data_IF_664936499478
#
_entry.id   IF_664936499478
#
_cell.length_a   1.000
_cell.length_b   1.000
_cell.length_c   1.000
_cell.angle_alpha   90.00
_cell.angle_beta   90.00
_cell.angle_gamma   90.00
#
_symmetry.space_group_name_H-M   'P 1'
#
loop_
_entity.id
_entity.type
_entity.pdbx_description
1 polymer ?
#
# COMPACT_ATOMS: atom_id res chain seq x y z
N UNK A 1 3.30 8.08 37.67
CA UNK A 1 2.59 9.56 37.14
C UNK A 1 3.62 9.53 35.58
N UNK A 2 5.10 9.85 36.08
CA UNK A 2 5.90 10.45 34.90
C UNK A 2 5.63 9.26 34.35
N UNK A 3 6.17 8.02 34.64
CA UNK A 3 6.17 6.84 33.33
C UNK A 3 5.09 6.38 32.38
N UNK A 4 3.77 6.59 32.91
CA UNK A 4 2.70 6.66 32.19
C UNK A 4 2.10 7.76 31.16
N UNK A 5 2.64 9.16 32.01
CA UNK A 5 1.87 9.97 31.06
C UNK A 5 2.92 10.59 30.06
N UNK A 6 3.73 10.15 30.14
CA UNK A 6 5.36 11.18 28.95
C UNK A 6 5.15 10.03 27.76
N UNK A 7 4.83 10.83 26.52
CA UNK A 7 4.93 10.29 25.29
C UNK A 7 6.50 10.68 24.35
N UNK A 8 7.30 10.91 25.22
CA UNK A 8 8.95 11.62 24.61
C UNK A 8 9.47 10.20 23.75
N UNK A 9 9.49 8.81 24.16
CA UNK A 9 9.76 8.48 23.26
C UNK A 9 9.27 7.74 22.15
N UNK A 10 8.27 8.13 21.35
CA UNK A 10 7.43 7.92 20.56
C UNK A 10 7.04 9.11 19.80
N UNK A 11 6.62 10.15 20.26
CA UNK A 11 6.29 11.50 19.95
C UNK A 11 7.27 12.29 19.40
N UNK A 12 8.68 12.18 19.34
CA UNK A 12 9.96 12.87 19.12
C UNK A 12 9.67 12.83 17.61
N UNK A 13 9.27 11.54 17.17
CA UNK A 13 9.21 11.88 15.77
C UNK A 13 8.29 12.98 14.92
N UNK A 14 7.81 13.58 15.97
CA UNK A 14 7.17 15.28 15.67
C UNK A 14 7.50 16.48 15.34
N UNK A 15 9.02 16.40 15.77
CA UNK A 15 9.88 17.41 16.18
C UNK A 15 9.62 18.65 15.04
N UNK A 16 9.62 17.73 13.66
CA UNK A 16 9.83 18.79 12.33
C UNK A 16 8.55 19.71 12.05
N UNK A 17 7.16 18.83 12.40
CA UNK A 17 5.70 18.94 12.51
C UNK A 17 5.83 20.02 13.34
N UNK A 18 5.64 20.12 14.42
CA UNK A 18 5.93 21.06 15.62
C UNK A 18 6.28 22.40 15.44
N UNK A 19 8.08 22.08 15.11
CA UNK A 19 8.77 23.34 14.68
C UNK A 19 8.28 24.64 13.74
N UNK A 20 7.76 23.33 12.79
CA UNK A 20 7.15 23.91 11.57
C UNK A 20 5.63 24.81 11.97
N UNK A 21 4.90 24.06 12.65
CA UNK A 21 3.49 25.09 12.81
C UNK A 21 3.73 25.69 14.16
N UNK A 22 4.96 25.56 15.14
CA UNK A 22 5.50 27.10 16.06
C UNK A 22 6.05 27.74 15.09
N UNK A 23 7.13 27.84 13.91
CA UNK A 23 7.36 28.84 13.31
C UNK A 23 6.02 29.70 12.35
N UNK A 24 5.37 28.81 11.87
CA UNK A 24 4.01 29.86 11.04
C UNK A 24 3.00 29.92 12.11
N UNK A 25 2.95 29.53 13.65
CA UNK A 25 1.86 30.58 14.45
C UNK A 25 3.02 31.58 15.27
N UNK A 26 4.03 31.77 14.98
CA UNK A 26 4.96 32.97 15.48
C UNK A 26 4.93 34.23 14.62
N UNK A 27 5.27 33.88 13.46
CA UNK A 27 4.57 34.37 12.12
C UNK A 27 3.43 34.97 12.08
N UNK A 28 2.68 34.54 12.48
CA UNK A 28 1.14 35.17 12.67
C UNK A 28 1.27 35.82 13.79
N UNK A 29 1.35 35.58 14.83
CA UNK A 29 1.21 36.39 16.17
C UNK A 29 2.00 37.74 15.65
N UNK A 30 3.18 37.66 14.50
CA UNK A 30 3.87 38.87 14.88
C UNK A 30 3.05 39.82 14.06
N UNK A 31 2.45 39.28 12.68
CA UNK A 31 1.65 40.09 12.23
C UNK A 31 0.50 40.20 12.42
N UNK A 32 -0.21 39.91 13.02
CA UNK A 32 -1.27 40.39 13.97
C UNK A 32 -1.13 41.27 15.04
N UNK A 33 0.20 41.74 15.28
CA UNK A 33 0.70 42.78 16.62
C UNK A 33 0.28 42.04 17.64
N UNK A 34 0.45 40.71 17.72
CA UNK A 34 0.38 39.81 19.53
C UNK A 34 1.28 40.23 19.76
N UNK A 35 2.52 39.79 19.21
CA UNK A 35 4.02 39.78 19.46
C UNK A 35 4.67 40.66 18.76
N UNK A 36 6.25 41.32 18.76
CA UNK A 36 6.90 42.20 18.14
C UNK A 36 7.84 40.90 17.15
N UNK A 37 7.64 41.71 15.98
CA UNK A 37 8.58 41.32 15.04
C UNK A 37 9.90 40.48 15.53
N UNK A 38 10.52 41.00 16.65
CA UNK A 38 12.23 40.96 16.84
C UNK A 38 11.26 39.67 17.75
N UNK A 39 10.67 39.47 18.14
CA UNK A 39 10.59 37.95 19.39
C UNK A 39 9.76 37.22 18.44
N UNK A 40 9.07 37.29 17.22
CA UNK A 40 8.83 36.24 16.00
C UNK A 40 10.09 35.58 15.73
N UNK A 41 11.56 36.66 15.30
CA UNK A 41 12.43 36.37 14.57
C UNK A 41 13.51 35.62 15.14
N UNK A 42 13.23 36.06 16.77
CA UNK A 42 14.17 35.18 17.90
C UNK A 42 13.63 33.86 18.00
N UNK A 43 12.24 33.65 18.15
CA UNK A 43 11.64 32.44 18.48
C UNK A 43 11.85 31.55 16.64
N UNK A 44 11.72 32.13 15.51
CA UNK A 44 11.90 30.84 14.33
C UNK A 44 13.70 30.87 14.55
N UNK A 45 14.48 31.57 14.53
CA UNK A 45 15.95 31.28 14.55
C UNK A 45 16.65 30.42 15.91
N UNK A 46 16.03 30.37 16.96
CA UNK A 46 15.51 29.43 17.92
C UNK A 46 15.27 28.25 17.89
N UNK A 47 14.05 28.22 17.07
CA UNK A 47 13.68 26.75 16.63
C UNK A 47 14.51 26.18 15.46
N UNK A 48 15.08 26.64 14.42
CA UNK A 48 16.00 26.51 13.49
C UNK A 48 17.25 25.82 14.39
N UNK A 49 17.48 26.63 15.21
CA UNK A 49 19.06 25.44 16.03
C UNK A 49 18.24 25.02 16.74
N UNK A 50 17.21 24.47 17.38
CA UNK A 50 16.69 23.61 18.43
C UNK A 50 16.56 22.35 17.06
N UNK A 51 16.31 22.70 15.65
CA UNK A 51 15.98 21.31 14.68
C UNK A 51 17.28 21.11 14.32
N UNK A 52 18.36 21.82 14.15
CA UNK A 52 19.68 21.19 13.57
C UNK A 52 20.36 20.48 14.53
N UNK A 53 20.32 20.53 15.98
CA UNK A 53 20.71 19.54 17.29
C UNK A 53 19.82 18.60 17.49
N UNK A 54 18.47 18.25 17.06
CA UNK A 54 18.17 16.94 16.47
C UNK A 54 18.26 16.60 15.53
N UNK A 55 18.36 16.91 14.53
CA UNK A 55 19.02 16.31 12.98
C UNK A 55 20.19 16.30 13.42
N UNK A 56 21.39 16.48 14.11
CA UNK A 56 22.67 16.43 14.19
C UNK A 56 22.49 15.01 15.50
N UNK A 57 21.71 14.54 16.09
CA UNK A 57 21.85 13.94 17.41
C UNK A 57 22.47 14.32 18.67
N UNK A 58 22.52 15.93 19.15
CA UNK A 58 23.23 16.17 19.82
C UNK A 58 21.78 17.09 20.71
N UNK A 59 20.52 16.71 20.46
CA UNK A 59 19.36 17.24 21.18
C UNK A 59 18.97 16.04 22.58
N UNK A 60 19.19 16.62 23.62
CA UNK A 60 19.03 15.82 24.77
C UNK A 60 17.62 15.43 25.19
N UNK A 61 16.96 14.43 24.42
CA UNK A 61 15.28 14.82 25.20
C UNK A 61 14.98 14.09 26.35
N UNK A 62 14.57 14.96 27.10
CA UNK A 62 14.19 14.70 28.69
C UNK A 62 12.51 14.10 28.72
N UNK A 63 12.76 12.93 29.55
CA UNK A 63 11.85 12.41 30.15
C UNK A 63 10.73 12.98 30.79
N UNK A 64 11.54 13.89 32.02
CA UNK A 64 10.66 14.70 32.64
C UNK A 64 10.00 16.26 32.40
N UNK A 65 10.65 16.49 30.86
CA UNK A 65 9.67 17.31 30.35
C UNK A 65 8.42 16.40 29.42
N UNK A 66 8.03 15.33 29.60
CA UNK A 66 6.88 14.30 29.17
C UNK A 66 6.64 14.52 27.80
N UNK A 67 6.53 15.71 26.75
CA UNK A 67 6.47 15.49 25.54
C UNK A 67 7.55 15.90 24.52
N UNK A 68 7.26 15.90 22.98
CA UNK A 68 8.49 16.78 22.33
C UNK A 68 7.77 18.35 22.15
N UNK A 69 7.16 18.56 23.08
CA UNK A 69 6.56 20.09 22.24
C UNK A 69 7.11 20.88 23.97
N UNK A 70 7.34 20.63 25.27
CA UNK A 70 7.72 20.75 26.25
C UNK A 70 9.30 20.45 26.40
N UNK A 71 9.79 19.42 25.65
CA UNK A 71 11.37 19.26 25.27
C UNK A 71 11.37 20.35 24.14
N UNK A 72 10.98 21.03 22.63
CA UNK A 72 11.31 21.84 22.09
C UNK A 72 11.31 23.44 22.75
N UNK A 73 10.33 23.45 23.25
CA UNK A 73 9.52 24.72 24.18
C UNK A 73 10.81 25.43 25.57
N UNK A 74 11.60 24.26 26.08
CA UNK A 74 12.41 23.93 27.27
C UNK A 74 14.13 24.84 26.81
N UNK A 75 14.23 24.03 25.26
CA UNK A 75 15.37 24.13 24.96
C UNK A 75 15.53 25.58 24.07
N UNK A 76 14.35 26.10 23.29
CA UNK A 76 14.04 27.13 22.82
C UNK A 76 14.42 28.28 23.99
N UNK A 77 13.92 28.23 25.34
CA UNK A 77 13.84 29.33 26.24
C UNK A 77 15.27 29.21 26.82
N UNK A 78 15.62 27.74 26.70
CA UNK A 78 17.27 27.97 26.95
C UNK A 78 18.28 28.63 26.05
N UNK A 79 17.74 28.68 24.94
CA UNK A 79 18.32 29.52 23.65
C UNK A 79 18.28 31.08 23.75
N UNK A 80 16.95 31.48 23.83
CA UNK A 80 16.62 33.04 23.38
C UNK A 80 15.71 33.66 24.66
N UNK A 81 15.80 32.67 25.74
CA UNK A 81 15.16 33.63 27.30
C UNK A 81 13.78 34.61 27.09
N UNK A 82 13.53 35.29 27.38
CA UNK A 82 11.72 35.22 27.67
C UNK A 82 11.27 35.50 26.11
N UNK A 83 11.79 35.82 25.51
CA UNK A 83 11.00 35.85 24.13
C UNK A 83 10.45 34.14 23.74
N UNK A 84 11.09 33.11 24.21
CA UNK A 84 10.35 31.74 24.05
C UNK A 84 8.77 31.67 24.79
N UNK A 85 8.67 32.56 25.86
CA UNK A 85 7.57 32.32 26.46
C UNK A 85 6.13 33.01 25.82
N UNK A 86 6.68 33.67 25.07
CA UNK A 86 5.45 34.36 23.76
C UNK A 86 5.06 33.89 22.65
N UNK A 87 5.40 32.24 22.50
CA UNK A 87 5.54 31.63 21.01
C UNK A 87 3.74 30.71 22.12
N UNK A 88 3.47 30.96 23.20
CA UNK A 88 2.77 29.62 23.50
C UNK A 88 1.38 30.61 23.74
N UNK A 89 1.39 31.79 23.13
CA UNK A 89 0.11 32.66 23.34
C UNK A 89 -0.93 32.54 22.40
N UNK A 90 -2.24 32.52 22.68
CA UNK A 90 -3.15 31.94 22.05
C UNK A 90 -3.30 30.36 21.07
N UNK A 91 -2.67 29.72 21.95
CA UNK A 91 -1.57 28.09 21.74
C UNK A 91 -2.49 27.33 22.47
N UNK A 92 -2.64 26.42 22.86
CA UNK A 92 -2.97 24.98 23.55
C UNK A 92 -2.16 23.76 23.17
N UNK A 93 -1.52 22.93 23.96
CA UNK A 93 -0.85 21.98 23.69
C UNK A 93 -2.19 21.00 22.86
N UNK A 94 -3.55 21.12 22.51
CA UNK A 94 -4.51 20.65 21.81
C UNK A 94 -4.61 20.53 20.58
N UNK A 95 -4.31 21.85 19.91
CA UNK A 95 -4.31 22.18 18.93
C UNK A 95 -3.35 22.20 17.70
N UNK A 96 -1.94 22.42 18.83
CA UNK A 96 -1.05 21.79 18.80
C UNK A 96 -0.04 20.66 18.05
N UNK A 97 -0.52 19.87 19.08
CA UNK A 97 -0.54 17.89 18.90
C UNK A 97 -1.34 17.56 17.72
N UNK A 98 -2.43 18.34 17.19
CA UNK A 98 -3.52 17.80 16.14
C UNK A 98 -2.62 18.20 14.95
N UNK A 99 -1.96 19.21 14.84
CA UNK A 99 -1.45 19.92 13.74
C UNK A 99 -0.40 18.91 13.03
N UNK A 100 0.45 18.82 14.24
CA UNK A 100 1.36 18.29 14.15
C UNK A 100 1.22 16.53 13.56
N UNK A 101 0.56 16.24 13.95
CA UNK A 101 -0.21 14.46 13.85
C UNK A 101 -0.49 14.78 12.47
N UNK A 102 -1.62 15.61 11.81
CA UNK A 102 -1.94 15.60 10.86
C UNK A 102 -0.71 15.70 9.84
N UNK A 103 0.11 16.96 10.00
CA UNK A 103 0.95 16.97 9.44
C UNK A 103 2.15 15.82 9.33
N UNK A 104 2.96 14.96 10.17
CA UNK A 104 3.12 14.18 9.85
C UNK A 104 2.22 12.43 9.00
N UNK A 105 0.56 12.55 9.13
CA UNK A 105 0.29 11.66 8.63
C UNK A 105 0.19 12.20 7.26
N UNK A 106 -0.08 13.67 6.79
CA UNK A 106 0.58 13.99 5.27
C UNK A 106 1.71 13.64 4.95
N UNK A 107 2.55 13.76 5.44
CA UNK A 107 3.93 13.79 4.97
C UNK A 107 4.49 12.03 5.17
N UNK A 108 3.71 11.17 5.62
CA UNK A 108 4.06 9.91 5.78
C UNK A 108 2.84 9.20 4.49
N UNK A 109 1.84 9.94 4.17
CA UNK A 109 0.76 9.84 2.82
C UNK A 109 1.67 9.97 1.03
N UNK A 110 2.59 10.71 1.47
CA UNK A 110 3.34 11.46 0.26
C UNK A 110 4.67 10.21 0.05
N UNK A 111 5.43 9.54 1.52
CA UNK A 111 6.31 8.61 1.32
C UNK A 111 5.75 7.27 0.95
N UNK A 112 4.46 6.81 1.51
CA UNK A 112 3.78 5.28 0.96
C UNK A 112 3.51 5.82 -0.59
N UNK A 113 2.79 6.61 -1.19
CA UNK A 113 1.98 6.99 -2.63
C UNK A 113 3.83 6.82 -2.96
N UNK A 114 4.94 7.15 -3.05
CA UNK A 114 5.85 7.03 -3.94
C UNK A 114 6.63 5.41 -3.60
N UNK A 115 6.58 5.01 -2.73
CA UNK A 115 6.89 3.69 -2.10
C UNK A 115 5.72 2.43 -3.06
N UNK A 116 5.00 2.99 -2.95
CA UNK A 116 3.46 2.30 -3.93
C UNK A 116 4.17 2.53 -5.39
N UNK A 117 4.11 3.20 -5.92
CA UNK A 117 4.83 3.86 -7.31
C UNK A 117 6.23 2.98 -7.23
N UNK A 118 6.83 3.00 -6.67
CA UNK A 118 8.07 1.94 -7.09
C UNK A 118 7.54 0.46 -6.53
N UNK A 119 6.73 -0.12 -6.54
CA UNK A 119 6.25 -1.21 -6.31
C UNK A 119 5.38 -1.86 -7.46
N UNK A 120 4.77 -0.37 -8.21
CA UNK A 120 3.87 -0.79 -9.53
C UNK A 120 4.94 -0.89 -10.69
N UNK A 121 6.22 -0.30 -10.67
CA UNK A 121 7.07 0.36 -11.56
C UNK A 121 7.39 -1.10 -11.78
N UNK A 122 8.41 -1.87 -10.39
CA UNK A 122 9.12 -3.07 -10.69
C UNK A 122 8.35 -4.14 -11.19
N UNK A 123 6.66 -4.36 -10.58
CA UNK A 123 5.53 -5.33 -11.17
C UNK A 123 5.26 -4.68 -13.15
N UNK A 124 5.16 -3.65 -13.38
CA UNK A 124 5.14 -3.33 -14.52
C UNK A 124 6.31 -3.71 -15.85
N UNK A 125 7.52 -3.48 -14.65
CA UNK A 125 8.68 -3.96 -15.52
C UNK A 125 8.79 -5.27 -16.21
N UNK A 126 8.16 -6.38 -14.71
CA UNK A 126 8.34 -7.77 -14.79
C UNK A 126 7.08 -8.12 -15.87
N UNK A 127 5.79 -7.37 -15.52
CA UNK A 127 4.81 -7.44 -16.52
C UNK A 127 5.29 -7.78 -17.81
N UNK A 128 5.63 -6.66 -18.72
CA UNK A 128 6.40 -6.30 -19.53
C UNK A 128 7.35 -7.54 -20.50
N UNK A 129 7.92 -7.71 -19.51
CA UNK A 129 9.39 -9.15 -19.93
C UNK A 129 8.51 -10.18 -19.95
N UNK A 130 7.63 -10.24 -19.15
CA UNK A 130 6.97 -11.65 -18.91
C UNK A 130 5.71 -11.53 -19.61
N UNK A 131 4.97 -10.37 -21.00
CA UNK A 131 3.69 -10.59 -21.23
C UNK A 131 3.42 -11.62 -22.07
N UNK A 132 4.31 -12.40 -23.07
CA UNK A 132 3.66 -13.63 -23.58
C UNK A 132 4.17 -15.45 -22.90
N UNK A 133 5.17 -15.32 -21.25
CA UNK A 133 5.53 -15.85 -20.59
C UNK A 133 4.21 -16.59 -20.03
N UNK A 134 3.56 -18.29 -20.30
CA UNK A 134 2.31 -18.82 -20.26
C UNK A 134 3.00 -19.67 -18.62
N UNK A 135 1.31 -18.86 -17.86
CA UNK A 135 1.54 -20.03 -17.10
C UNK A 135 0.41 -20.28 -16.41
N UNK A 136 0.00 -21.89 -15.74
CA UNK A 136 -1.85 -21.56 -15.45
C UNK A 136 -2.50 -20.66 -14.30
N UNK A 137 -3.27 -20.00 -15.26
CA UNK A 137 -4.31 -19.75 -14.21
C UNK A 137 -5.16 -20.48 -12.89
N UNK A 138 -5.33 -19.80 -11.29
CA UNK A 138 -5.93 -21.22 -10.57
C UNK A 138 -6.99 -20.26 -10.20
N UNK A 139 -8.19 -21.09 -10.29
CA UNK A 139 -9.28 -21.10 -9.21
C UNK A 139 -9.28 -22.66 -8.18
N UNK A 140 -9.76 -21.89 -6.94
CA UNK A 140 -9.45 -22.92 -6.19
C UNK A 140 -8.02 -24.00 -6.04
N UNK A 141 -7.16 -23.15 -6.07
CA UNK A 141 -5.85 -23.76 -6.52
C UNK A 141 -5.84 -24.70 -7.28
N UNK A 142 -6.73 -25.02 -8.05
CA UNK A 142 -6.71 -26.25 -9.14
C UNK A 142 -6.22 -25.45 -10.64
N UNK A 143 -5.61 -25.70 -11.34
CA UNK A 143 -5.55 -25.27 -12.72
C UNK A 143 -7.29 -24.84 -13.67
N UNK A 144 -7.19 -23.67 -13.78
CA UNK A 144 -8.05 -23.46 -14.75
C UNK A 144 -8.05 -23.16 -16.48
N UNK A 145 -7.42 -22.10 -16.65
CA UNK A 145 -7.10 -22.07 -18.30
C UNK A 145 -5.80 -20.74 -18.05
N UNK A 146 -5.27 -20.87 -19.19
CA UNK A 146 -3.65 -20.64 -19.42
C UNK A 146 -3.75 -19.34 -19.21
N UNK A 147 -2.90 -18.38 -18.54
CA UNK A 147 -2.83 -17.15 -18.93
C UNK A 147 -1.08 -16.45 -18.84
N UNK A 148 -1.04 -15.12 -18.96
CA UNK A 148 0.49 -14.84 -18.59
C UNK A 148 0.92 -14.76 -17.71
N UNK A 149 2.08 -14.36 -17.24
CA UNK A 149 2.89 -14.12 -15.76
C UNK A 149 3.24 -12.73 -15.89
N UNK A 150 2.43 -12.04 -16.73
CA UNK A 150 2.73 -10.60 -17.02
C UNK A 150 1.14 -10.11 -16.84
N UNK A 151 0.16 -10.90 -17.28
CA UNK A 151 -1.52 -10.53 -17.04
C UNK A 151 -1.64 -10.69 -15.32
N UNK A 152 -1.03 -11.38 -14.93
CA UNK A 152 -1.49 -12.22 -13.68
C UNK A 152 -0.48 -10.61 -12.57
N UNK A 153 0.53 -10.23 -13.29
CA UNK A 153 1.37 -8.94 -12.27
C UNK A 153 0.56 -8.35 -12.10
N UNK A 154 0.14 -7.25 -13.49
CA UNK A 154 -0.98 -6.39 -13.90
C UNK A 154 -1.77 -6.41 -12.87
N UNK A 155 -2.88 -7.32 -12.64
CA UNK A 155 -3.99 -7.68 -11.32
C UNK A 155 -3.66 -6.80 -9.96
N UNK A 156 -2.07 -7.08 -9.72
CA UNK A 156 -1.29 -6.02 -8.76
C UNK A 156 -1.24 -4.69 -9.11
N UNK A 157 -0.66 -4.71 -10.08
CA UNK A 157 -0.82 -3.38 -10.50
C UNK A 157 -1.76 -2.41 -10.11
N UNK A 158 -3.16 -2.74 -10.45
CA UNK A 158 -4.38 -2.13 -10.55
C UNK A 158 -4.90 -2.17 -9.03
N UNK A 159 -4.28 -3.22 -8.33
CA UNK A 159 -4.90 -3.01 -6.82
C UNK A 159 -3.82 -1.54 -6.05
N UNK A 160 -2.90 -1.69 -6.52
CA UNK A 160 -2.49 -0.56 -5.64
C UNK A 160 -2.43 0.89 -6.41
N UNK A 161 -3.05 0.64 -7.25
CA UNK A 161 -3.67 1.98 -8.74
C UNK A 161 -4.78 2.09 -7.65
N UNK A 162 -5.87 1.36 -7.09
CA UNK A 162 -6.73 2.03 -5.95
C UNK A 162 -6.55 2.42 -4.59
N UNK A 163 -4.81 1.74 -3.96
CA UNK A 163 -4.77 2.14 -2.84
C UNK A 163 -3.87 3.86 -2.99
N UNK A 164 -3.09 4.21 -3.80
CA UNK A 164 -2.83 5.21 -4.42
C UNK A 164 -3.93 6.62 -4.38
N UNK A 165 -5.25 5.89 -4.95
CA UNK A 165 -6.33 6.70 -4.88
C UNK A 165 -7.31 6.88 -3.31
N UNK A 166 -6.78 5.81 -2.59
CA UNK A 166 -7.45 6.02 -1.31
C UNK A 166 -6.35 6.68 -0.68
N UNK A 167 -5.07 6.70 -0.62
CA UNK A 167 -3.89 7.72 0.05
C UNK A 167 -3.82 9.23 -0.42
N UNK A 168 -4.39 9.73 -1.54
CA UNK A 168 -4.97 10.42 -2.86
C UNK A 168 -6.43 11.74 -1.80
N UNK A 169 -7.26 10.41 -1.38
CA UNK A 169 -8.53 11.16 -1.04
C UNK A 169 -8.38 11.53 0.34
N UNK A 170 -7.95 10.05 1.21
CA UNK A 170 -7.27 10.69 2.64
C UNK A 170 -6.58 11.56 3.17
N UNK A 171 -5.65 12.29 2.11
CA UNK A 171 -4.69 13.30 2.24
C UNK A 171 -5.82 14.85 1.49
N UNK A 172 -6.69 14.54 0.96
CA UNK A 172 -7.64 15.74 1.00
C UNK A 172 -8.27 16.35 1.87
N UNK A 173 -9.05 15.24 2.29
CA UNK A 173 -9.85 14.84 3.90
C UNK A 173 -9.19 15.35 4.87
N UNK A 174 -7.64 14.78 5.14
CA UNK A 174 -6.93 15.60 6.13
C UNK A 174 -6.24 17.34 6.03
N UNK A 175 -6.60 17.50 5.20
CA UNK A 175 -6.12 18.94 4.71
C UNK A 175 -6.29 20.00 5.03
N UNK A 176 -7.10 19.98 6.38
CA UNK A 176 -7.53 21.50 6.81
C UNK A 176 -7.07 21.29 8.34
N UNK A 177 -6.38 22.88 8.71
CA UNK A 177 -5.57 23.06 9.83
C UNK A 177 -6.57 23.42 10.92
N UNK A 178 -6.45 22.02 12.40
CA UNK A 178 -6.57 22.35 13.53
C UNK A 178 -6.53 23.92 14.37
N UNK A 179 -4.76 24.43 13.79
CA UNK A 179 -3.97 25.28 14.40
C UNK A 179 -5.25 26.71 14.69
N UNK A 180 -5.21 27.42 16.10
CA UNK A 180 -5.96 28.28 16.65
C UNK A 180 -7.16 28.04 17.08
N UNK A 181 -7.56 26.95 17.04
CA UNK A 181 -8.50 25.96 17.92
C UNK A 181 -8.54 26.18 19.27
N UNK A 182 -6.99 26.31 19.52
CA UNK A 182 -7.09 26.64 21.28
C UNK A 182 -7.15 25.07 22.05
N UNK A 183 -7.49 25.33 23.42
CA UNK A 183 -7.94 23.87 24.47
C UNK A 183 -8.75 23.22 23.41
N UNK A 184 -10.15 24.37 22.89
CA UNK A 184 -11.39 23.60 22.14
C UNK A 184 -12.59 24.60 22.09
N UNK A 185 -12.60 25.92 22.27
CA UNK A 185 -13.17 27.00 21.95
C UNK A 185 -12.81 28.19 21.75
N UNK A 186 -11.60 28.04 20.89
CA UNK A 186 -10.90 29.07 19.75
C UNK A 186 -10.24 30.12 20.73
N UNK A 187 -9.97 31.39 20.17
CA UNK A 187 -9.14 32.19 21.64
C UNK A 187 -9.81 33.43 21.48
N UNK A 188 -9.86 34.22 22.30
CA UNK A 188 -10.04 35.97 22.12
C UNK A 188 -9.09 36.66 22.04
N UNK A 189 -8.10 36.63 21.40
CA UNK A 189 -6.97 37.23 20.79
C UNK A 189 -7.10 37.13 18.81
N UNK A 190 -6.96 38.49 18.82
CA UNK A 190 -7.36 38.49 16.73
C UNK A 190 -6.54 37.90 16.59
N UNK A 191 -6.31 35.99 15.76
CA UNK A 191 -5.35 35.56 15.21
C UNK A 191 -5.75 35.61 14.09
N UNK A 192 -4.92 35.28 12.90
CA UNK A 192 -5.00 35.00 11.69
C UNK A 192 -4.87 33.26 11.36
N UNK A 193 -6.11 32.35 11.10
CA UNK A 193 -6.36 30.67 10.99
C UNK A 193 -5.94 30.83 9.76
N UNK A 194 -6.21 31.82 8.57
CA UNK A 194 -6.06 31.62 7.55
C UNK A 194 -3.98 31.35 6.98
N UNK A 195 -3.83 32.47 7.62
CA UNK A 195 -2.82 32.79 7.54
C UNK A 195 -1.65 31.49 8.10
N UNK A 196 -2.11 30.75 9.30
CA UNK A 196 -1.46 30.00 9.13
C UNK A 196 -2.08 28.58 8.40
N UNK A 197 -2.63 28.23 8.35
CA UNK A 197 -3.51 27.29 7.38
C UNK A 197 -2.44 27.35 6.19
N UNK A 198 -2.38 27.93 5.53
CA UNK A 198 -1.67 28.50 4.21
C UNK A 198 0.07 28.49 4.66
N UNK A 199 0.15 29.06 5.66
CA UNK A 199 2.03 28.55 5.71
C UNK A 199 2.25 27.44 5.84
N UNK A 200 1.26 26.81 6.68
CA UNK A 200 1.62 24.99 6.82
C UNK A 200 1.41 24.01 5.43
N UNK A 201 0.81 24.88 4.30
CA UNK A 201 -0.01 24.19 3.46
C UNK A 201 -1.43 23.23 3.27
N UNK A 202 -2.13 23.98 4.42
CA UNK A 202 -3.60 23.38 4.43
C UNK A 202 -4.84 24.20 3.32
N UNK A 203 -5.92 23.38 2.98
CA UNK A 203 -6.59 24.33 2.30
C UNK A 203 -6.96 25.39 3.00
N UNK A 204 -7.46 24.96 4.57
CA UNK A 204 -8.11 25.87 5.10
C UNK A 204 -8.05 25.51 6.43
N UNK A 205 -8.17 26.41 7.65
CA UNK A 205 -8.48 26.27 9.23
C UNK A 205 -10.06 25.14 8.69
N UNK A 206 -10.04 24.18 9.86
CA UNK A 206 -11.30 23.52 10.24
C UNK A 206 -12.46 24.39 11.04
N UNK A 207 -13.43 24.04 11.08
CA UNK A 207 -14.60 25.12 10.87
C UNK A 207 -15.31 25.19 12.28
N UNK A 208 -14.77 24.38 13.13
CA UNK A 208 -15.02 24.15 14.30
C UNK A 208 -14.04 23.54 15.70
N UNK A 209 -13.90 24.95 16.07
CA UNK A 209 -12.78 24.45 17.44
C UNK A 209 -12.55 23.27 18.15
N UNK A 210 -14.19 22.83 18.40
CA UNK A 210 -14.32 21.81 19.12
C UNK A 210 -14.40 20.38 18.53
N UNK A 211 -14.49 20.46 16.89
CA UNK A 211 -13.75 19.14 16.52
C UNK A 211 -12.64 19.05 16.14
N UNK A 212 -11.62 20.20 15.92
CA UNK A 212 -10.87 20.44 15.38
C UNK A 212 -9.25 19.75 16.45
N UNK A 213 -10.13 19.67 17.69
CA UNK A 213 -8.59 19.11 18.50
C UNK A 213 -9.03 17.77 18.97
N UNK A 214 -10.65 17.37 18.28
CA UNK A 214 -10.87 16.21 18.69
C UNK A 214 -10.65 15.37 17.73
N UNK A 215 -10.78 15.26 16.37
CA UNK A 215 -11.07 14.89 15.18
C UNK A 215 -9.41 13.64 14.88
N UNK A 216 -9.96 12.23 14.35
CA UNK A 216 -8.83 11.98 14.49
C UNK A 216 -9.35 10.59 13.59
N UNK A 217 -10.44 11.27 12.37
CA UNK A 217 -10.63 10.42 11.29
C UNK A 217 -9.45 10.37 10.58
N UNK A 218 -8.50 11.37 10.19
CA UNK A 218 -7.30 11.19 9.04
C UNK A 218 -6.83 9.86 9.85
N UNK A 219 -6.50 9.63 10.76
CA UNK A 219 -5.48 8.75 11.71
C UNK A 219 -6.23 7.63 11.54
N UNK A 220 -8.00 6.87 11.70
CA UNK A 220 -8.03 5.92 11.32
C UNK A 220 -8.49 5.83 9.85
N UNK A 221 -8.65 6.50 9.07
CA UNK A 221 -8.40 6.82 7.74
C UNK A 221 -6.85 6.08 6.80
N UNK A 222 -5.77 6.89 7.49
CA UNK A 222 -4.58 6.30 7.29
C UNK A 222 -4.53 4.64 7.19
N UNK A 223 -4.51 4.41 9.20
CA UNK A 223 -5.19 2.99 9.12
C UNK A 223 -5.80 2.27 8.26
N UNK A 224 -6.92 2.57 8.11
CA UNK A 224 -8.17 1.62 6.98
C UNK A 224 -6.93 1.20 5.88
N UNK A 225 -6.72 2.77 5.02
CA UNK A 225 -5.55 2.59 4.02
C UNK A 225 -4.41 1.18 4.32
N UNK A 226 -4.12 1.59 5.32
CA UNK A 226 -3.19 0.72 5.66
C UNK A 226 -3.19 -0.08 5.73
N UNK A 227 -4.24 -0.73 6.04
CA UNK A 227 -5.11 -2.44 6.51
C UNK A 227 -5.38 -3.01 5.20
N UNK A 228 -5.99 -2.23 4.40
CA UNK A 228 -6.25 -2.37 2.53
C UNK A 228 -4.90 -2.85 2.02
N UNK A 229 -3.88 -1.66 1.67
CA UNK A 229 -2.68 -2.21 1.04
C UNK A 229 -2.14 -3.13 1.74
N UNK A 230 -2.08 -3.44 3.15
CA UNK A 230 -1.40 -4.73 3.90
C UNK A 230 -2.17 -5.88 3.13
N UNK A 231 -3.39 -6.06 3.42
CA UNK A 231 -3.84 -7.17 2.21
C UNK A 231 -3.07 -7.57 1.00
N UNK A 232 -3.34 -6.67 0.18
CA UNK A 232 -2.83 -6.56 -1.10
C UNK A 232 -1.28 -7.09 -1.25
N UNK A 233 -0.74 -6.44 -0.59
CA UNK A 233 0.98 -7.17 -0.14
C UNK A 233 0.93 -8.40 0.53
N UNK A 234 0.23 -9.14 1.19
CA UNK A 234 -0.02 -10.23 1.82
C UNK A 234 -0.21 -11.55 0.70
N UNK A 235 -1.71 -10.87 0.36
CA UNK A 235 -1.54 -11.13 -1.45
C UNK A 235 -0.69 -11.97 -2.18
N UNK A 236 -0.29 -10.86 -2.69
CA UNK A 236 1.14 -10.81 -3.47
C UNK A 236 2.65 -11.61 -2.85
N UNK A 237 2.62 -11.28 -1.53
CA UNK A 237 3.54 -12.66 -0.40
C UNK A 237 3.09 -14.17 -0.88
N UNK A 238 2.22 -14.13 -0.80
CA UNK A 238 1.47 -15.37 -0.63
C UNK A 238 1.75 -16.32 -1.96
N UNK A 239 1.41 -15.74 -2.89
CA UNK A 239 1.32 -16.23 -4.67
C UNK A 239 3.01 -16.39 -4.33
N UNK A 240 4.10 -15.27 -4.12
CA UNK A 240 5.37 -15.79 -4.21
C UNK A 240 5.96 -17.08 -3.24
N UNK A 241 5.41 -16.95 -2.33
CA UNK A 241 5.50 -18.05 -1.12
C UNK A 241 5.16 -19.57 -1.94
N UNK A 242 4.19 -19.42 -2.41
CA UNK A 242 3.58 -20.50 -3.09
C UNK A 242 4.29 -21.16 -4.47
N UNK A 243 4.72 -19.87 -5.42
CA UNK A 243 5.55 -20.19 -6.79
C UNK A 243 7.11 -20.47 -6.27
N UNK A 244 7.64 -20.45 -5.58
CA UNK A 244 8.78 -20.23 -4.42
C UNK A 244 9.23 -21.55 -3.85
N UNK A 245 7.57 -22.66 -3.79
CA UNK A 245 7.26 -23.99 -2.98
C UNK A 245 7.94 -24.79 -3.77
N UNK A 246 8.68 -26.08 -3.73
CA UNK A 246 9.08 -27.01 -4.27
C UNK A 246 7.86 -28.13 -5.02
N UNK A 247 6.81 -27.36 -4.87
CA UNK A 247 5.78 -28.02 -5.41
C UNK A 247 5.34 -27.21 -6.59
N UNK A 248 5.49 -26.02 -6.71
CA UNK A 248 5.35 -25.29 -7.81
C UNK A 248 6.59 -24.97 -8.63
N UNK A 249 7.35 -24.51 -8.16
CA UNK A 249 8.63 -24.45 -8.54
C UNK A 249 8.53 -23.74 -9.59
N UNK A 250 7.96 -22.49 -9.78
CA UNK A 250 7.25 -21.25 -10.35
C UNK A 250 8.46 -19.91 -10.30
N UNK A 251 9.10 -19.90 -9.73
CA UNK A 251 9.74 -18.79 -9.14
C UNK A 251 11.09 -19.12 -8.48
N UNK A 252 11.82 -18.14 -8.34
CA UNK A 252 13.73 -18.73 -7.13
C UNK A 252 13.74 -16.98 -7.31
N UNK A 253 13.64 -16.68 -5.83
CA UNK A 253 13.59 -15.61 -4.43
C UNK A 253 14.99 -15.30 -5.41
N UNK A 254 15.83 -13.98 -4.76
CA UNK A 254 17.32 -13.40 -4.75
C UNK A 254 17.40 -13.79 -3.36
N UNK A 255 18.78 -14.33 -3.44
CA UNK A 255 20.02 -14.52 -1.84
C UNK A 255 19.24 -13.49 -1.07
N UNK A 256 19.32 -11.87 -1.26
CA UNK A 256 19.06 -10.79 -0.36
C UNK A 256 17.81 -10.87 0.45
N UNK A 257 16.89 -11.91 -0.22
CA UNK A 257 15.59 -12.31 0.44
C UNK A 257 15.12 -13.37 0.73
N UNK A 258 15.65 -14.23 1.05
CA UNK A 258 15.84 -15.82 0.91
C UNK A 258 16.72 -16.16 2.14
N UNK A 259 16.48 -17.03 3.03
CA UNK A 259 17.66 -17.43 3.98
C UNK A 259 17.61 -19.51 3.35
N UNK A 260 19.31 -19.71 3.81
CA UNK A 260 19.58 -21.33 4.23
C UNK A 260 19.22 -22.17 4.96
N UNK A 261 18.99 -23.12 5.34
CA UNK A 261 18.98 -23.66 6.30
C UNK A 261 20.35 -24.31 6.67
N UNK A 262 20.55 -23.98 8.38
CA UNK A 262 21.68 -24.38 8.61
C UNK A 262 22.26 -26.24 8.70
N UNK A 263 21.04 -26.26 8.80
CA UNK A 263 21.05 -28.38 8.23
C UNK A 263 20.97 -28.55 7.22
N UNK A 264 20.43 -28.21 6.12
CA UNK A 264 20.26 -28.14 5.00
C UNK A 264 20.56 -27.14 3.51
N UNK A 265 21.47 -27.41 3.36
CA UNK A 265 22.94 -26.30 2.30
C UNK A 265 21.67 -25.85 1.53
N UNK A 266 20.98 -27.23 0.55
CA UNK A 266 20.43 -27.09 -0.57
C UNK A 266 18.88 -26.23 -0.35
N UNK A 267 18.44 -26.15 1.10
CA UNK A 267 17.17 -25.18 0.90
C UNK A 267 17.37 -24.09 0.91
N UNK A 268 16.11 -23.39 0.41
CA UNK A 268 15.89 -21.93 0.54
C UNK A 268 14.57 -21.73 0.58
N UNK A 269 14.48 -20.41 1.43
CA UNK A 269 13.54 -20.16 2.44
C UNK A 269 12.74 -18.68 1.66
N UNK A 270 11.80 -18.43 1.30
CA UNK A 270 10.81 -17.21 0.66
C UNK A 270 10.75 -16.69 2.25
N UNK A 271 12.07 -16.35 3.28
CA UNK A 271 11.14 -15.43 4.26
C UNK A 271 10.63 -14.00 4.45
N UNK A 272 11.65 -13.65 3.30
CA UNK A 272 10.41 -12.05 3.33
C UNK A 272 9.20 -12.00 2.89
N UNK A 273 9.13 -13.08 1.78
CA UNK A 273 7.41 -13.00 1.96
C UNK A 273 6.42 -13.29 2.88
N UNK A 274 7.16 -14.26 3.35
CA UNK A 274 6.36 -15.01 4.45
C UNK A 274 6.20 -13.61 5.73
N UNK A 275 6.98 -13.15 6.25
CA UNK A 275 7.36 -11.88 7.08
C UNK A 275 6.64 -10.65 6.57
N UNK A 276 6.25 -10.16 5.05
CA UNK A 276 5.24 -9.88 4.33
C UNK A 276 4.09 -10.19 4.81
N UNK A 277 3.56 -11.53 4.92
CA UNK A 277 2.14 -11.65 4.93
C UNK A 277 1.73 -11.66 6.41
N UNK A 278 3.15 -12.10 7.30
CA UNK A 278 2.52 -11.43 8.81
C UNK A 278 2.63 -10.19 9.29
N UNK A 279 2.85 -9.70 8.70
CA UNK A 279 2.54 -8.03 9.42
C UNK A 279 1.54 -7.59 8.82
N UNK A 280 1.00 -7.78 8.01
CA UNK A 280 -0.20 -7.49 7.84
C UNK A 280 -1.33 -7.55 8.85
N UNK A 281 -0.96 -8.67 9.65
CA UNK A 281 -1.96 -8.80 10.65
C UNK A 281 -1.81 -7.71 11.68
N UNK A 282 -0.36 -7.54 12.21
CA UNK A 282 -0.40 -6.06 12.86
C UNK A 282 -1.16 -4.63 12.62
N UNK A 283 -0.80 -4.52 11.27
CA UNK A 283 -1.43 -3.55 10.69
C UNK A 283 -3.04 -3.84 11.19
N UNK A 284 -3.73 -4.12 10.83
CA UNK A 284 -4.73 -4.53 10.69
C UNK A 284 -5.47 -4.14 12.11
N UNK A 285 -4.34 -4.89 13.09
CA UNK A 285 -4.67 -4.78 14.58
C UNK A 285 -4.36 -3.28 14.81
N UNK A 286 -3.88 -2.37 14.50
CA UNK A 286 -3.25 -1.25 14.86
C UNK A 286 -4.95 -0.28 14.48
N UNK A 287 -5.74 -0.42 13.25
CA UNK A 287 -6.93 0.27 12.64
C UNK A 287 -7.24 -0.36 14.21
N UNK A 288 -7.76 -1.61 14.19
CA UNK A 288 -8.96 -2.19 15.34
C UNK A 288 -8.49 -1.50 16.54
N UNK A 289 -7.60 -1.73 17.14
CA UNK A 289 -6.97 -0.82 18.39
C UNK A 289 -7.49 0.68 18.26
N UNK A 290 -7.34 1.40 17.29
CA UNK A 290 -8.05 2.80 17.59
C UNK A 290 -8.97 2.85 17.48
N UNK A 291 -9.79 2.27 16.53
CA UNK A 291 -11.04 2.59 16.50
C UNK A 291 -11.38 1.93 18.16
N UNK A 292 -11.19 1.07 18.73
CA UNK A 292 -11.39 0.61 20.25
C UNK A 292 -11.23 1.93 21.12
N UNK A 293 -10.29 2.35 20.87
CA UNK A 293 -9.77 4.19 21.85
C UNK A 293 -10.79 5.25 21.29
N UNK A 294 -10.84 5.13 20.29
CA UNK A 294 -11.79 6.40 20.11
C UNK A 294 -13.36 6.22 19.96
N UNK A 295 -13.97 5.12 19.96
CA UNK A 295 -15.33 4.99 20.65
C UNK A 295 -15.51 5.28 21.82
N UNK A 296 -16.67 6.30 21.98
CA UNK A 296 -17.09 6.35 23.17
C UNK A 296 -16.53 7.35 24.08
N UNK A 297 -15.31 8.15 22.92
CA UNK A 297 -14.56 9.38 23.63
C UNK A 297 -15.69 10.90 23.81
N UNK A 298 -15.64 11.65 24.73
CA UNK A 298 -16.83 12.85 24.70
C UNK A 298 -15.37 13.65 23.72
N UNK A 299 -16.43 14.54 23.05
CA UNK A 299 -15.54 15.68 22.41
C UNK A 299 -14.40 16.30 23.26
N UNK A 300 -13.68 17.54 22.44
CA UNK A 300 -12.34 18.02 22.80
C UNK A 300 -11.23 16.63 22.92
N UNK A 301 -10.68 17.00 24.08
CA UNK A 301 -9.88 16.37 24.31
C UNK A 301 -9.23 15.00 26.00
N UNK A 302 -9.52 13.84 25.24
CA UNK A 302 -8.97 13.20 26.48
C UNK A 302 -7.80 12.29 26.43
N UNK A 303 -6.96 12.17 27.72
CA UNK A 303 -5.72 11.66 27.32
C UNK A 303 -5.94 10.77 26.56
N UNK A 304 -6.50 9.26 26.76
CA UNK A 304 -6.68 8.65 25.68
C UNK A 304 -6.12 8.59 24.49
N UNK A 305 -6.33 9.52 23.81
CA UNK A 305 -5.52 10.14 22.37
C UNK A 305 -4.35 10.14 22.70
N UNK A 306 -3.53 9.84 23.24
CA UNK A 306 -2.15 9.47 23.59
C UNK A 306 -1.97 8.78 22.66
N UNK A 307 -2.96 7.76 22.84
CA UNK A 307 -2.70 6.45 21.99
C UNK A 307 -2.73 6.38 20.76
N UNK A 308 -3.14 7.39 20.27
CA UNK A 308 -3.44 7.24 18.67
C UNK A 308 -2.65 7.91 17.66
N UNK A 309 -0.81 7.70 18.22
CA UNK A 309 0.05 8.01 17.39
C UNK A 309 1.27 6.38 17.40
N UNK A 310 1.08 5.84 18.51
CA UNK A 310 1.75 4.60 18.41
C UNK A 310 1.40 3.64 16.90
N UNK A 311 0.27 3.18 16.75
CA UNK A 311 -0.28 2.54 16.03
C UNK A 311 0.10 2.73 14.68
N UNK A 312 -0.45 4.61 14.57
CA UNK A 312 -0.11 5.14 13.24
C UNK A 312 1.36 5.06 12.44
N UNK A 313 2.55 5.36 13.71
CA UNK A 313 3.69 5.34 13.29
C UNK A 313 4.33 3.66 12.59
N UNK A 314 3.89 3.01 13.76
CA UNK A 314 4.26 1.49 13.47
C UNK A 314 3.42 0.95 12.24
N UNK A 315 2.56 1.39 12.16
CA UNK A 315 1.61 0.95 10.29
C UNK A 315 2.73 1.14 9.79
N UNK A 316 3.15 2.52 9.16
CA UNK A 316 3.58 3.39 8.69
C UNK A 316 5.19 2.75 8.74
N UNK A 317 5.67 2.63 9.52
CA UNK A 317 7.05 1.85 9.12
C UNK A 317 6.78 0.95 9.04
N UNK A 318 6.20 -0.01 9.40
CA UNK A 318 5.65 -1.49 8.70
C UNK A 318 5.51 -1.58 7.42
N UNK A 319 4.72 -0.97 6.63
CA UNK A 319 4.18 -0.34 4.85
C UNK A 319 6.14 -0.42 4.46
N UNK A 320 6.61 0.64 5.12
CA UNK A 320 7.57 1.23 3.74
C UNK A 320 8.30 0.17 4.20
N UNK A 321 8.73 -0.89 4.82
CA UNK A 321 9.70 -1.88 4.84
C UNK A 321 9.27 -2.86 4.16
N UNK A 322 7.80 -3.06 3.95
CA UNK A 322 7.20 -4.11 3.56
C UNK A 322 7.13 -4.00 1.57
N UNK A 323 6.73 -2.99 1.54
CA UNK A 323 7.07 -1.87 -0.14
C UNK A 323 8.12 -2.13 -0.37
N UNK A 324 9.14 -2.02 0.30
CA UNK A 324 10.83 -1.96 0.13
C UNK A 324 11.35 -3.32 0.15
N UNK A 325 10.62 -4.38 0.70
CA UNK A 325 10.80 -5.61 0.50
C UNK A 325 10.47 -6.29 -1.13
N UNK A 326 9.25 -5.77 -0.89
CA UNK A 326 8.50 -6.37 -2.59
C UNK A 326 9.16 -6.23 -3.46
N UNK A 327 9.40 -4.66 -3.65
CA UNK A 327 10.35 -4.30 -4.52
C UNK A 327 11.16 -4.73 -5.28
N UNK A 328 11.83 -5.32 -4.29
CA UNK A 328 13.35 -5.83 -4.18
C UNK A 328 13.12 -7.10 -4.86
N UNK A 329 12.05 -7.78 -3.99
CA UNK A 329 11.98 -9.53 -4.22
C UNK A 329 11.46 -9.51 -5.75
N UNK A 330 10.73 -8.27 -6.31
CA UNK A 330 9.36 -8.72 -7.87
C UNK A 330 10.71 -8.32 -8.74
N UNK A 331 11.44 -7.71 -8.31
CA UNK A 331 12.40 -6.95 -9.35
C UNK A 331 13.17 -7.92 -9.38
N UNK A 332 14.37 -8.99 -8.74
CA UNK A 332 15.11 -9.64 -8.51
C UNK A 332 14.72 -10.70 -8.38
N UNK A 333 13.24 -11.25 -8.67
CA UNK A 333 13.26 -12.96 -8.94
C UNK A 333 13.47 -13.52 -10.71
N UNK A 334 13.57 -14.64 -10.56
CA UNK A 334 13.96 -15.37 -11.62
C UNK A 334 12.84 -16.63 -11.37
N UNK A 335 12.06 -16.76 -13.04
CA UNK A 335 10.74 -17.58 -13.40
C UNK A 335 11.13 -18.74 -14.11
N UNK A 336 10.59 -19.81 -14.07
CA UNK A 336 10.99 -20.98 -14.26
C UNK A 336 9.45 -21.43 -15.50
N UNK A 337 9.95 -20.42 -16.44
CA UNK A 337 9.06 -20.50 -17.97
C UNK A 337 8.16 -21.88 -18.64
N UNK A 338 9.10 -22.62 -18.47
CA UNK A 338 9.25 -24.07 -18.91
C UNK A 338 8.36 -24.96 -17.76
N UNK A 339 8.75 -24.89 -16.60
CA UNK A 339 7.88 -25.36 -15.66
C UNK A 339 6.53 -24.83 -15.67
N UNK A 340 5.58 -23.29 -15.44
CA UNK A 340 4.87 -22.85 -15.88
C UNK A 340 4.10 -23.35 -16.86
N UNK A 341 4.65 -23.57 -18.60
CA UNK A 341 3.85 -23.53 -19.28
C UNK A 341 3.44 -25.13 -18.92
N UNK A 342 5.01 -26.20 -18.67
CA UNK A 342 4.07 -27.39 -18.69
C UNK A 342 2.42 -27.75 -17.84
N UNK A 343 2.84 -26.94 -16.91
CA UNK A 343 1.29 -27.05 -15.65
C UNK A 343 0.13 -26.58 -16.68
N UNK A 344 0.75 -25.48 -17.23
CA UNK A 344 -0.59 -24.63 -18.44
C UNK A 344 -1.62 -25.73 -19.00
N UNK A 345 -0.56 -26.57 -19.83
CA UNK A 345 -1.01 -27.89 -20.14
C UNK A 345 -1.32 -28.91 -19.84
N UNK A 346 -1.25 -29.07 -18.12
CA UNK A 346 -2.02 -30.00 -17.60
C UNK A 346 -3.23 -30.13 -17.64
N UNK A 347 -4.21 -30.90 -17.31
CA UNK A 347 -5.46 -31.05 -16.78
C UNK A 347 -6.78 -30.72 -17.49
N UNK A 348 -6.27 -30.81 -19.36
CA UNK A 348 -7.30 -30.51 -20.40
C UNK A 348 -7.27 -28.70 -20.11
N UNK A 349 -6.54 -28.23 -20.11
CA UNK A 349 -6.81 -26.80 -19.26
C UNK A 349 -7.85 -25.88 -20.84
N UNK A 350 -7.76 -26.54 -22.16
CA UNK A 350 -7.81 -26.13 -23.30
C UNK A 350 -9.21 -26.61 -23.58
N UNK A 351 -9.85 -27.48 -22.63
CA UNK A 351 -11.06 -28.07 -22.75
C UNK A 351 -12.37 -27.04 -22.89
N UNK A 352 -12.22 -25.99 -22.65
CA UNK A 352 -12.93 -24.68 -23.00
C UNK A 352 -13.30 -23.78 -24.28
N UNK A 353 -12.15 -24.69 -24.50
CA UNK A 353 -12.08 -23.63 -25.71
C UNK A 353 -12.24 -24.42 -27.07
N UNK A 354 -12.32 -25.85 -26.60
CA UNK A 354 -13.04 -26.80 -27.35
C UNK A 354 -14.51 -27.11 -27.93
N UNK A 355 -15.21 -26.54 -26.37
CA UNK A 355 -16.49 -26.07 -26.31
C UNK A 355 -17.20 -24.93 -27.23
N UNK A 356 -15.93 -23.73 -26.88
CA UNK A 356 -16.35 -22.74 -27.38
C UNK A 356 -16.15 -22.59 -29.04
N UNK A 357 -15.03 -23.62 -29.68
CA UNK A 357 -15.06 -23.84 -30.81
C UNK A 357 -16.07 -24.61 -31.24
N UNK A 358 -17.06 -25.69 -30.74
CA UNK A 358 -17.80 -26.05 -31.46
C UNK A 358 -19.21 -25.45 -31.31
N UNK A 359 -19.34 -24.50 -30.44
CA UNK A 359 -20.67 -23.58 -30.66
C UNK A 359 -20.29 -22.42 -31.71
N UNK A 360 -19.18 -22.10 -32.07
CA UNK A 360 -18.79 -21.27 -32.72
C UNK A 360 -18.76 -21.63 -34.31
N UNK A 361 -18.13 -22.96 -34.56
CA UNK A 361 -18.08 -23.77 -35.72
C UNK A 361 -18.93 -24.30 -36.26
N UNK A 362 -19.69 -24.75 -35.49
CA UNK A 362 -21.09 -25.35 -35.53
C UNK A 362 -22.23 -25.28 -35.20
N UNK A 363 -22.45 -24.10 -34.40
CA UNK A 363 -23.62 -23.75 -34.21
C UNK A 363 -23.99 -24.22 -33.35
N UNK A 364 -23.58 -24.57 -32.20
CA UNK A 364 -24.28 -25.52 -31.37
C UNK A 364 -24.31 -24.76 -30.04
N UNK A 365 -25.55 -25.29 -29.48
CA UNK A 365 -25.53 -24.49 -28.18
C UNK A 365 -24.57 -25.19 -26.92
N UNK A 366 -24.50 -24.02 -26.16
CA UNK A 366 -23.25 -24.51 -25.43
C UNK A 366 -23.30 -25.52 -24.29
N UNK A 367 -24.40 -25.82 -24.16
CA UNK A 367 -24.87 -27.12 -23.50
C UNK A 367 -24.66 -28.60 -24.00
N UNK A 368 -24.76 -28.07 -25.06
CA UNK A 368 -24.39 -29.83 -26.29
C UNK A 368 -22.90 -29.77 -26.05
N UNK A 369 -22.24 -28.59 -26.59
CA UNK A 369 -20.61 -28.56 -27.31
C UNK A 369 -20.05 -29.09 -25.73
N UNK A 370 -20.35 -28.37 -24.18
CA UNK A 370 -19.79 -28.65 -23.03
C UNK A 370 -20.24 -30.25 -23.24
N UNK A 371 -21.34 -30.95 -23.14
CA UNK A 371 -21.86 -32.29 -23.18
C UNK A 371 -20.62 -33.38 -24.32
N UNK A 372 -20.31 -32.62 -25.33
CA UNK A 372 -19.24 -33.17 -26.27
C UNK A 372 -17.69 -33.40 -26.03
N UNK A 373 -17.53 -32.23 -25.59
CA UNK A 373 -16.21 -31.49 -24.76
C UNK A 373 -15.98 -32.63 -23.76
N UNK A 374 -17.06 -33.12 -22.97
CA UNK A 374 -16.22 -33.98 -21.73
C UNK A 374 -16.53 -35.27 -22.37
N UNK A 375 -16.98 -35.37 -23.18
CA UNK A 375 -16.93 -37.07 -23.84
C UNK A 375 -15.40 -36.97 -24.20
N UNK A 376 -15.29 -35.89 -25.44
CA UNK A 376 -13.73 -35.98 -25.51
C UNK A 376 -12.21 -35.86 -24.39
N UNK A 377 -12.56 -34.91 -23.70
CA UNK A 377 -11.57 -35.48 -22.61
C UNK A 377 -11.96 -36.82 -21.66
N UNK A 378 -12.85 -37.54 -21.85
CA UNK A 378 -12.86 -38.95 -21.35
C UNK A 378 -12.19 -39.69 -21.78
N UNK A 379 -12.24 -39.46 -23.68
CA UNK A 379 -11.87 -40.60 -24.16
C UNK A 379 -10.14 -39.87 -24.32
N UNK A 380 -9.96 -38.96 -23.97
CA UNK A 380 -8.01 -38.48 -23.98
C UNK A 380 -7.47 -39.09 -22.57
N UNK A 381 -8.37 -39.14 -21.35
CA UNK A 381 -7.99 -39.60 -20.01
C UNK A 381 -7.40 -41.41 -20.52
N UNK A 382 -9.13 -42.17 -21.11
CA UNK A 382 -8.78 -43.38 -21.35
C UNK A 382 -7.54 -43.82 -22.35
N UNK A 383 -7.10 -42.66 -23.05
CA UNK A 383 -6.33 -42.81 -23.72
C UNK A 383 -4.86 -42.35 -23.33
N UNK A 384 -4.42 -41.76 -22.41
CA UNK A 384 -3.40 -41.36 -21.33
C UNK A 384 -2.74 -40.25 -21.88
N UNK A 385 -3.59 -39.50 -22.79
CA UNK A 385 -3.23 -38.26 -23.82
C UNK A 385 -4.02 -37.15 -23.86
N UNK A 386 -3.25 -35.77 -24.32
CA UNK A 386 -4.11 -34.57 -24.03
C UNK A 386 -4.78 -34.70 -25.08
N UNK A 387 -5.61 -33.60 -25.26
CA UNK A 387 -7.12 -33.06 -26.24
C UNK A 387 -6.31 -32.81 -27.70
N UNK A 388 -5.23 -32.03 -27.50
CA UNK A 388 -4.61 -31.89 -28.57
C UNK A 388 -3.76 -33.26 -29.33
N UNK A 389 -3.47 -34.44 -28.72
CA UNK A 389 -2.86 -35.59 -29.00
C UNK A 389 -3.81 -36.89 -29.91
N UNK A 390 -5.70 -36.27 -29.60
CA UNK A 390 -6.45 -37.26 -30.19
C UNK A 390 -6.50 -37.45 -31.61
N UNK A 391 -6.85 -38.34 -32.21
CA UNK A 391 -7.08 -37.76 -33.76
C UNK A 391 -8.02 -37.44 -34.19
N UNK A 392 -8.12 -36.75 -35.36
CA UNK A 392 -9.50 -36.24 -35.86
C UNK A 392 -10.56 -37.25 -36.27
N UNK A 393 -10.36 -38.39 -36.04
CA UNK A 393 -11.05 -40.02 -36.26
C UNK A 393 -11.66 -40.48 -35.17
N UNK A 394 -11.23 -39.81 -33.83
CA UNK A 394 -11.36 -39.80 -32.37
C UNK A 394 -12.58 -39.11 -32.24
N UNK A 395 -12.13 -37.54 -32.72
CA UNK A 395 -12.74 -36.58 -32.42
C UNK A 395 -14.10 -36.98 -33.05
N UNK A 396 -14.35 -37.24 -34.76
CA UNK A 396 -15.48 -37.29 -35.18
C UNK A 396 -16.03 -38.41 -35.20
N UNK A 397 -15.59 -39.63 -34.03
CA UNK A 397 -15.97 -40.41 -33.55
C UNK A 397 -17.74 -39.88 -32.25
N UNK A 398 -17.22 -38.77 -31.87
CA UNK A 398 -17.96 -37.98 -30.84
C UNK A 398 -19.26 -37.26 -31.64
N UNK A 399 -18.03 -36.83 -32.11
CA UNK A 399 -18.87 -35.60 -33.40
C UNK A 399 -19.00 -34.96 -34.52
N UNK A 400 -19.14 -36.06 -35.33
CA UNK A 400 -19.04 -35.95 -37.07
C UNK A 400 -18.61 -34.16 -37.79
N UNK A 401 -18.88 -33.40 -37.18
CA UNK A 401 -18.93 -32.04 -38.02
C UNK A 401 -17.55 -31.30 -36.98
N UNK A 402 -16.86 -32.37 -36.44
CA UNK A 402 -15.63 -32.03 -35.97
C UNK A 402 -14.69 -31.99 -37.54
N UNK A 403 -13.99 -30.46 -37.31
CA UNK A 403 -13.04 -30.38 -38.90
C UNK A 403 -11.39 -30.43 -38.24
N UNK A 404 -10.57 -31.03 -39.12
CA UNK A 404 -9.28 -30.45 -38.71
C UNK A 404 -8.78 -29.33 -38.20
N UNK A 405 -9.13 -28.14 -38.41
CA UNK A 405 -9.37 -26.44 -37.74
C UNK A 405 -9.48 -26.54 -36.34
N UNK A 406 -10.10 -27.96 -35.64
CA UNK A 406 -9.90 -27.53 -34.19
C UNK A 406 -8.84 -27.72 -33.38
N UNK A 407 -8.02 -28.43 -34.23
CA UNK A 407 -6.47 -28.52 -33.65
C UNK A 407 -5.47 -27.27 -33.61
N UNK A 408 -6.27 -26.06 -33.98
CA UNK A 408 -6.11 -24.49 -33.59
C UNK A 408 -6.76 -24.07 -32.42
N UNK A 409 -7.51 -24.59 -31.85
CA UNK A 409 -7.50 -24.07 -30.38
C UNK A 409 -7.20 -24.83 -29.15
N UNK A 410 -6.38 -25.50 -29.81
CA UNK A 410 -6.27 -27.14 -28.11
C UNK A 410 -4.93 -27.11 -27.89
N UNK A 411 -3.80 -25.59 -28.50
CA UNK A 411 -2.62 -25.41 -27.68
C UNK A 411 -2.76 -24.22 -26.81
N UNK A 412 -2.20 -24.39 -25.79
CA UNK A 412 -2.18 -24.19 -24.96
C UNK A 412 -1.77 -22.32 -25.42
N UNK A 413 -1.27 -22.03 -26.21
CA UNK A 413 -0.64 -20.58 -26.85
C UNK A 413 -2.52 -20.33 -27.77
N UNK A 414 -2.60 -21.18 -28.72
CA UNK A 414 -3.83 -20.79 -29.26
C UNK A 414 -4.74 -20.26 -28.40
N UNK A 415 -5.12 -20.75 -26.83
CA UNK A 415 -6.11 -20.80 -25.54
C UNK A 415 -5.34 -19.14 -25.89
N UNK A 416 -4.47 -19.41 -25.23
CA UNK A 416 -4.02 -17.71 -24.76
C UNK A 416 -4.66 -16.64 -25.54
N UNK A 417 -3.78 -16.59 -26.66
CA UNK A 417 -4.08 -15.80 -28.06
C UNK A 417 -5.68 -15.72 -28.02
N UNK A 418 -6.43 -16.74 -28.21
CA UNK A 418 -7.49 -16.06 -27.61
C UNK A 418 -8.20 -15.56 -26.94
N UNK A 419 -7.55 -15.14 -25.80
CA UNK A 419 -8.25 -13.74 -24.83
C UNK A 419 -8.09 -12.64 -25.30
N UNK A 420 -8.74 -12.48 -26.36
CA UNK A 420 -8.41 -10.51 -26.80
C UNK A 420 -9.58 -9.86 -26.30
N UNK A 421 -10.52 -10.46 -26.12
CA UNK A 421 -11.12 -9.34 -24.72
C UNK A 421 -10.76 -7.79 -24.31
N UNK A 422 -11.18 -6.97 -24.16
CA UNK A 422 -10.56 -5.72 -23.04
C UNK A 422 -10.22 -6.78 -21.73
N UNK A 423 -9.27 -6.50 -21.21
CA UNK A 423 -8.59 -6.56 -19.61
C UNK A 423 -8.00 -8.18 -20.51
N UNK A 424 -8.32 -8.99 -21.10
CA UNK A 424 -7.85 -10.59 -21.21
C UNK A 424 -6.34 -10.52 -21.47
N UNK A 425 -6.20 -12.18 -21.27
CA UNK A 425 -4.52 -12.26 -20.96
C UNK A 425 -3.92 -12.87 -22.35
N UNK A 426 -4.63 -12.47 -23.77
CA UNK A 426 -3.44 -12.51 -24.88
C UNK A 426 -2.62 -11.24 -24.93
N UNK A 427 -0.97 -11.91 -25.42
CA UNK A 427 -0.38 -11.19 -24.89
C UNK A 427 0.16 -9.89 -25.83
N UNK A 428 -0.58 -9.45 -26.59
CA UNK A 428 -1.01 -8.68 -27.34
C UNK A 428 -1.82 -7.37 -26.42
N UNK A 429 -2.73 -8.17 -25.57
CA UNK A 429 -3.91 -7.26 -24.59
C UNK A 429 -2.86 -6.62 -23.44
N UNK A 430 -1.55 -8.05 -23.02
CA UNK A 430 -0.94 -7.60 -21.68
C UNK A 430 -0.09 -6.65 -22.44
N UNK A 431 0.15 -6.58 -23.35
CA UNK A 431 1.52 -5.23 -23.98
C UNK A 431 0.60 -3.39 -24.10
N UNK A 432 -0.60 -4.06 -24.30
CA UNK A 432 -1.12 -2.80 -23.99
C UNK A 432 -1.61 -2.04 -22.84
N UNK A 433 -2.07 -3.54 -22.07
CA UNK A 433 -2.47 -2.52 -20.30
C UNK A 433 -0.97 -2.60 -20.00
N UNK A 434 0.27 -2.96 -20.08
CA UNK A 434 1.50 -2.48 -19.71
C UNK A 434 1.86 -1.24 -20.05
N UNK A 435 1.74 -0.68 -21.36
CA UNK A 435 1.68 0.53 -22.15
C UNK A 435 0.91 1.78 -21.14
N UNK A 436 -0.50 1.17 -20.75
CA UNK A 436 -1.70 2.00 -20.21
C UNK A 436 -1.33 2.19 -18.68
N UNK A 437 -0.81 1.20 -17.94
CA UNK A 437 -0.25 1.30 -16.79
C UNK A 437 0.70 2.09 -16.42
N UNK A 438 1.93 2.49 -17.49
CA UNK A 438 2.80 2.65 -17.30
C UNK A 438 2.32 4.68 -17.26
N UNK A 439 1.08 4.71 -18.19
CA UNK A 439 0.55 6.23 -18.48
C UNK A 439 0.25 6.61 -17.55
N UNK A 440 -0.87 5.88 -16.41
CA UNK A 440 -1.45 6.42 -15.70
C UNK A 440 -0.92 6.32 -14.54
N UNK A 441 -0.14 5.08 -14.19
CA UNK A 441 0.34 5.25 -12.76
C UNK A 441 1.87 6.10 -12.96
N UNK A 442 2.52 5.57 -13.76
CA UNK A 442 4.21 6.33 -13.62
C UNK A 442 4.88 7.55 -14.36
N UNK A 443 3.83 8.57 -14.81
CA UNK A 443 3.72 9.16 -15.41
C UNK A 443 3.01 10.57 -14.84
#
# INVERSE_FOLDING_TARGET
>A
MREINASIDFDRRLYAQDIAGSKAHAAMLAQTGIISQRDADAIAKGLDTVAEEIESGNFDFKQALEDIHMNVESRLGELIGAAAGRLHTARSRNDQVATDFRLWVRDALGGLDEAVRDLQAALIDRAEEHSATVMPGFTHLQPAQPVTLGHHLLAYVEMLGRDRSRAADCGKRLNESPLGAAALAGTSFPIDRDATASALGFDRPMANSLDAVSDRDFALEFLSLAAILGVHLSRLAEEIVLWCSGQFAYAHMPDAYSTGSSMMPQKRNPDAAELVRAKAGGIIGALSGLLAVMKGLPLAYGKDMQEDKVPVFDAADTLALCLAAMTGMVGGMTFDADRMKADAGAGFATATDLADWLVRELDMPFRDAHRITGKLVRMAEDKDCGLEQLSLADMQSVEPGITDAVFGVLSVEDALKSRNSFGGAAPERVREAVAEARKRFLN
#
